data_IF_977923078319
#
_entry.id   IF_977923078319
#
_cell.length_a   1.000
_cell.length_b   1.000
_cell.length_c   1.000
_cell.angle_alpha   90.00
_cell.angle_beta   90.00
_cell.angle_gamma   90.00
#
_symmetry.space_group_name_H-M   'P 1'
#
loop_
_entity.id
_entity.type
_entity.pdbx_description
1 polymer ?
#
# COMPACT_ATOMS: atom_id res chain seq x y z
N UNK A 1 28.86 -0.02 -37.71
CA UNK A 1 28.61 -0.40 -36.28
C UNK A 1 28.21 0.42 -35.31
N UNK A 2 28.75 1.51 -34.77
CA UNK A 2 28.89 2.19 -33.68
C UNK A 2 27.38 3.12 -33.80
N UNK A 3 26.36 3.44 -34.90
CA UNK A 3 25.23 3.56 -34.98
C UNK A 3 23.69 2.81 -34.71
N UNK A 4 24.41 1.13 -34.57
CA UNK A 4 23.60 -0.11 -33.86
C UNK A 4 23.97 0.09 -32.70
N UNK A 5 25.37 0.06 -32.18
CA UNK A 5 25.86 -0.08 -30.90
C UNK A 5 24.79 0.82 -29.52
N UNK A 6 24.89 2.24 -30.44
CA UNK A 6 24.00 3.54 -30.27
C UNK A 6 22.29 3.33 -29.76
N UNK A 7 21.88 2.95 -30.72
CA UNK A 7 20.88 2.19 -30.53
C UNK A 7 20.43 1.52 -29.65
N UNK A 8 21.06 0.36 -29.41
CA UNK A 8 21.32 -0.76 -28.36
C UNK A 8 21.01 -0.09 -26.96
N UNK A 9 22.08 1.16 -27.19
CA UNK A 9 22.30 1.60 -25.47
C UNK A 9 21.03 2.13 -25.33
N UNK A 10 20.27 3.46 -26.30
CA UNK A 10 18.94 4.06 -25.86
C UNK A 10 18.18 2.95 -25.67
N UNK A 11 17.95 2.02 -26.44
CA UNK A 11 16.76 0.99 -26.26
C UNK A 11 16.90 0.43 -24.84
N UNK A 12 18.44 -0.07 -24.77
CA UNK A 12 18.56 -0.17 -22.84
C UNK A 12 18.16 0.34 -21.53
N UNK A 13 17.94 1.66 -22.76
CA UNK A 13 18.42 3.31 -21.16
C UNK A 13 16.46 3.25 -21.32
N UNK A 14 15.95 3.40 -22.23
CA UNK A 14 14.42 3.47 -22.22
C UNK A 14 13.93 2.22 -21.32
N UNK A 15 14.35 0.66 -22.13
CA UNK A 15 13.61 -0.32 -21.35
C UNK A 15 13.88 -0.14 -19.86
N UNK A 16 15.27 0.25 -19.38
CA UNK A 16 15.31 0.36 -18.30
C UNK A 16 14.72 1.49 -17.14
N UNK A 17 14.51 2.61 -17.79
CA UNK A 17 13.74 3.61 -17.15
C UNK A 17 12.02 3.14 -16.71
N UNK A 18 11.64 1.94 -17.43
CA UNK A 18 10.17 1.66 -17.65
C UNK A 18 10.12 0.76 -16.29
N UNK A 19 11.22 -0.28 -16.45
CA UNK A 19 11.44 -1.05 -14.69
C UNK A 19 11.18 -0.20 -13.17
N UNK A 20 11.81 0.69 -13.74
CA UNK A 20 11.61 1.94 -12.51
C UNK A 20 10.82 2.61 -11.73
N UNK A 21 9.33 2.57 -12.79
CA UNK A 21 8.12 2.93 -12.68
C UNK A 21 7.19 2.05 -11.92
N UNK A 22 7.50 1.07 -11.10
CA UNK A 22 5.97 -0.08 -11.32
C UNK A 22 6.41 -0.39 -9.74
N UNK A 23 6.85 0.37 -8.74
CA UNK A 23 6.50 0.66 -7.53
C UNK A 23 5.81 0.30 -6.42
N UNK A 24 4.75 0.44 -6.76
CA UNK A 24 3.85 0.23 -6.04
C UNK A 24 2.80 -1.15 -5.80
N UNK A 25 2.85 -2.23 -4.30
CA UNK A 25 2.19 -3.42 -4.47
C UNK A 25 0.93 -3.58 -4.92
N UNK A 26 0.51 -4.54 -5.73
CA UNK A 26 -1.25 -4.76 -5.68
C UNK A 26 -2.25 -4.48 -4.97
N UNK A 27 -1.15 -4.97 -4.00
CA UNK A 27 -2.04 -4.90 -2.24
C UNK A 27 -2.08 -3.92 -1.74
N UNK A 28 -1.33 -2.85 -2.07
CA UNK A 28 -1.98 -1.76 -1.35
C UNK A 28 -2.01 -0.24 -2.12
N UNK A 29 -2.37 -0.75 -3.21
CA UNK A 29 -2.60 0.15 -4.46
C UNK A 29 -4.53 0.91 -3.99
N UNK A 30 -4.13 2.12 -4.52
CA UNK A 30 -5.69 3.03 -4.17
C UNK A 30 -5.84 3.98 -4.63
N UNK A 31 -7.58 4.43 -5.11
CA UNK A 31 -7.36 5.54 -5.53
C UNK A 31 -7.65 6.88 -4.72
N UNK A 32 -8.41 6.10 -3.94
CA UNK A 32 -9.52 6.94 -2.69
C UNK A 32 -9.28 6.78 -1.60
N UNK A 33 -9.63 7.13 -0.60
CA UNK A 33 -9.74 6.46 1.18
C UNK A 33 -10.75 4.85 0.84
N UNK A 34 -11.78 4.88 0.92
CA UNK A 34 -12.66 4.24 0.81
C UNK A 34 -12.43 2.79 -0.06
N UNK A 35 -10.73 2.81 -0.76
CA UNK A 35 -10.27 1.75 -1.25
C UNK A 35 -9.62 1.04 -0.56
N UNK A 36 -9.40 1.54 0.96
CA UNK A 36 -8.57 1.51 1.95
C UNK A 36 -9.77 0.36 3.16
N UNK A 37 -8.51 -0.48 3.63
CA UNK A 37 -9.23 -1.12 4.69
C UNK A 37 -8.21 -1.80 5.87
N UNK A 38 -8.73 -1.90 6.97
CA UNK A 38 -7.24 -2.37 8.14
C UNK A 38 -6.52 -3.81 7.55
N UNK A 39 -5.14 -3.89 7.61
CA UNK A 39 -4.67 -4.77 7.18
C UNK A 39 -4.87 -6.45 8.29
N UNK A 40 -5.53 -6.53 9.38
CA UNK A 40 -5.19 -7.32 10.35
C UNK A 40 -7.08 -6.59 10.76
N UNK A 41 -7.69 -7.78 11.22
CA UNK A 41 -9.09 -7.94 12.18
C UNK A 41 -9.31 -6.91 13.52
N UNK A 42 -7.66 -6.91 13.93
CA UNK A 42 -7.80 -5.76 15.54
C UNK A 42 -6.55 -5.32 15.37
N UNK A 43 -6.60 -3.98 15.93
CA UNK A 43 -5.40 -3.24 16.22
C UNK A 43 -4.45 -3.56 14.86
N UNK A 44 -5.16 -2.92 14.18
CA UNK A 44 -4.08 -2.39 12.93
C UNK A 44 -3.40 -1.59 12.89
N UNK A 45 -2.15 -1.83 12.84
CA UNK A 45 -1.02 -0.43 12.50
C UNK A 45 -0.56 -0.43 11.05
N UNK A 46 -1.42 -0.81 10.10
CA UNK A 46 -0.87 -0.69 8.63
C UNK A 46 -2.45 -0.76 7.70
N UNK A 47 -2.30 -1.03 6.84
CA UNK A 47 -3.74 -1.03 5.80
C UNK A 47 -3.75 -2.13 4.50
N UNK A 48 -4.69 -2.22 4.06
CA UNK A 48 -4.41 -2.82 2.16
C UNK A 48 -5.68 -2.17 1.67
N UNK A 49 -5.39 -2.31 0.33
CA UNK A 49 -6.78 -2.33 -0.47
C UNK A 49 -7.69 -3.26 -0.12
N UNK A 50 -9.29 -3.14 -0.17
CA UNK A 50 -10.15 -3.72 0.14
C UNK A 50 -10.15 -5.15 -0.34
N UNK A 51 -9.43 -5.41 -1.70
CA UNK A 51 -9.82 -6.42 -2.22
C UNK A 51 -8.64 -8.14 -1.56
N UNK A 52 -7.66 -7.36 -1.03
CA UNK A 52 -6.81 -7.80 -0.60
C UNK A 52 -6.53 -7.47 1.09
N UNK A 53 -7.90 -7.03 1.72
CA UNK A 53 -8.01 -7.31 2.95
C UNK A 53 -8.51 -8.45 3.90
N UNK A 54 -8.20 -9.29 5.04
CA UNK A 54 -8.87 -10.04 5.66
C UNK A 54 -10.31 -10.13 6.00
N UNK A 55 -10.80 -11.05 6.10
CA UNK A 55 -11.95 -11.68 6.17
C UNK A 55 -11.90 -11.16 7.97
N UNK A 56 -12.70 -10.60 8.92
CA UNK A 56 -12.78 -10.51 10.00
C UNK A 56 -14.41 -11.40 10.83
N UNK A 57 -15.03 -11.89 9.21
CA UNK A 57 -16.08 -12.70 10.29
C UNK A 57 -15.69 -13.82 11.23
N UNK A 58 -16.13 -13.64 12.62
CA UNK A 58 -16.19 -14.75 13.68
C UNK A 58 -15.07 -14.28 14.45
N UNK A 59 -14.04 -12.99 14.28
CA UNK A 59 -12.88 -12.65 15.28
C UNK A 59 -13.57 -11.88 15.95
N UNK A 60 -12.70 -12.53 17.26
CA UNK A 60 -13.67 -11.39 18.73
C UNK A 60 -12.39 -10.80 18.52
N UNK A 61 -12.44 -9.20 18.62
CA UNK A 61 -11.07 -8.47 19.57
C UNK A 61 -10.97 -8.39 21.01
N UNK A 62 -10.18 -7.83 21.69
CA UNK A 62 -9.95 -7.46 22.65
C UNK A 62 -10.69 -6.20 22.84
N UNK A 63 -11.00 -5.59 24.17
CA UNK A 63 -11.50 -3.71 24.00
C UNK A 63 -10.33 -2.70 24.62
N UNK A 64 -9.17 -3.58 24.34
CA UNK A 64 -7.90 -2.75 24.44
C UNK A 64 -7.46 -1.78 23.35
N UNK A 65 -7.12 -0.30 23.86
CA UNK A 65 -6.58 0.12 22.82
C UNK A 65 -4.98 0.10 22.73
N UNK A 66 -5.07 -0.54 21.81
CA UNK A 66 -3.49 -0.59 21.60
C UNK A 66 -2.65 0.57 21.29
N UNK A 67 -1.56 1.31 21.14
CA UNK A 67 -1.08 2.18 20.97
C UNK A 67 -0.54 1.83 19.84
N UNK A 68 -0.27 2.74 18.93
CA UNK A 68 0.57 2.57 17.69
C UNK A 68 -0.69 2.13 16.50
N UNK A 69 -2.05 2.13 16.80
CA UNK A 69 -2.50 1.60 15.97
C UNK A 69 -3.73 2.22 15.88
N UNK A 70 -4.83 1.82 14.58
CA UNK A 70 -5.96 3.06 14.38
C UNK A 70 -7.22 3.10 15.44
N UNK A 71 -6.80 2.14 16.50
CA UNK A 71 -7.96 1.59 17.40
C UNK A 71 -8.22 3.10 18.26
N UNK A 72 -9.24 3.25 18.62
CA UNK A 72 -10.02 4.56 19.92
C UNK A 72 -9.62 5.63 19.11
N UNK A 73 -10.25 5.65 17.85
CA UNK A 73 -9.54 6.78 17.02
C UNK A 73 -8.05 7.72 17.26
N UNK A 74 -7.47 6.44 17.71
CA UNK A 74 -5.90 6.73 17.07
C UNK A 74 -5.18 6.79 15.62
N UNK A 75 -5.75 6.71 14.90
CA UNK A 75 -5.66 6.74 13.48
C UNK A 75 -6.80 6.23 12.87
N UNK A 76 -6.79 6.55 11.75
CA UNK A 76 -7.22 6.00 10.44
C UNK A 76 -6.76 5.32 9.34
N UNK A 77 -7.23 4.82 8.58
CA UNK A 77 -7.07 3.86 7.01
C UNK A 77 -7.24 5.22 5.56
N UNK A 78 -6.20 5.49 5.22
CA UNK A 78 -5.75 6.41 4.16
C UNK A 78 -5.53 5.80 2.80
N UNK A 79 -5.78 6.54 1.47
CA UNK A 79 -5.00 6.29 0.60
C UNK A 79 -4.18 7.48 0.54
N UNK A 80 -2.71 7.05 0.89
CA UNK A 80 -1.32 8.18 0.87
C UNK A 80 -0.59 8.02 -0.60
N UNK A 81 -0.40 8.69 -1.58
CA UNK A 81 0.51 8.44 -2.98
C UNK A 81 0.10 7.65 -3.54
N UNK A 82 -1.00 7.28 -3.61
CA UNK A 82 -1.79 5.83 -4.31
C UNK A 82 -1.29 4.53 -3.18
N UNK A 83 -1.19 4.58 -2.42
CA UNK A 83 -1.07 3.40 -1.45
C UNK A 83 -2.07 3.35 0.30
N UNK A 84 -2.48 2.81 0.02
CA UNK A 84 -3.35 2.45 1.31
C UNK A 84 -2.34 2.37 3.04
N UNK A 85 -2.41 3.29 3.53
CA UNK A 85 -1.48 3.29 4.75
C UNK A 85 -2.41 3.42 6.26
N UNK A 86 -2.23 3.06 7.65
CA UNK A 86 -2.68 3.74 8.55
C UNK A 86 -1.98 4.38 8.72
N UNK A 87 -2.51 5.84 9.01
CA UNK A 87 -2.15 7.15 9.13
C UNK A 87 -2.30 7.54 10.85
N UNK A 88 -1.36 7.03 11.60
CA UNK A 88 -1.22 7.21 13.12
C UNK A 88 -1.18 8.52 13.57
N UNK A 89 -2.44 9.03 14.82
CA UNK A 89 -1.93 10.68 15.35
C UNK A 89 -1.58 10.53 16.45
N UNK A 90 -0.70 11.08 16.45
CA UNK A 90 0.42 11.30 17.76
C UNK A 90 -0.14 11.32 18.79
#
# INVERSE_FOLDING_TARGET
MKKLLKRFLIMGIALFSLILVSCTSAEKACLVDGDCVPATCCHASDALNKAHGPSCKGVFCTAECQEGTIDCAQGEVKCVSGECKAVINP
#
